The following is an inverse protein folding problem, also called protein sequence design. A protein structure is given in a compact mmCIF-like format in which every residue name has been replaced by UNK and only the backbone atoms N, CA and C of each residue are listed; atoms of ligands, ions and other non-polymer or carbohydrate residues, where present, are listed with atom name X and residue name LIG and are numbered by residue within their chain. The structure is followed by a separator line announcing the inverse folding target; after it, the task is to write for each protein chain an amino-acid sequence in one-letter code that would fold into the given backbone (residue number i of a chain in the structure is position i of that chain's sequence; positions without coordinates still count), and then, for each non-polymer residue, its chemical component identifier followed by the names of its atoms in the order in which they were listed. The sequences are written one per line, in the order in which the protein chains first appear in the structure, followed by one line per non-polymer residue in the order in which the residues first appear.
data_IF_487199799257
#
_entry.id   IF_487199799257
#
_cell.length_a   1.000
_cell.length_b   1.000
_cell.length_c   1.000
_cell.angle_alpha   90.00
_cell.angle_beta   90.00
_cell.angle_gamma   90.00
#
_symmetry.space_group_name_H-M   'P 1'
#
loop_
_entity.id
_entity.type
_entity.pdbx_description
1 polymer ?
#
# COMPACT_ATOMS: atom_id res chain seq x y z
N UNK A 1 -2.22 -7.30 29.56
CA UNK A 1 -2.33 -8.49 28.76
C UNK A 1 -3.35 -7.85 27.85
N UNK A 2 -2.87 -8.22 26.68
CA UNK A 2 -3.38 -8.46 25.03
C UNK A 2 -5.00 -8.91 24.86
N UNK A 3 -5.96 -8.29 24.28
CA UNK A 3 -7.01 -9.08 23.60
C UNK A 3 -6.89 -10.66 23.43
N UNK A 4 -5.92 -11.09 23.43
CA UNK A 4 -5.85 -12.45 22.69
C UNK A 4 -5.76 -12.42 21.44
N UNK A 5 -6.46 -11.63 20.46
CA UNK A 5 -6.45 -11.69 19.10
C UNK A 5 -6.05 -10.51 18.72
N UNK A 6 -5.38 -10.83 17.23
CA UNK A 6 -5.33 -8.96 16.39
C UNK A 6 -6.22 -9.15 15.17
N UNK A 7 -7.11 -8.32 14.87
CA UNK A 7 -7.31 -8.12 13.14
C UNK A 7 -6.94 -7.08 12.39
N UNK A 8 -6.17 -8.11 11.30
CA UNK A 8 -5.59 -7.57 10.17
C UNK A 8 -6.37 -7.08 8.87
N UNK A 9 -6.79 -6.50 8.30
CA UNK A 9 -6.91 -6.22 6.96
C UNK A 9 -5.54 -5.74 6.00
N UNK A 10 -5.26 -6.57 4.92
CA UNK A 10 -4.17 -6.02 4.03
C UNK A 10 -4.30 -6.69 2.56
N UNK A 11 -2.94 -6.55 2.05
CA UNK A 11 -2.91 -7.58 0.74
C UNK A 11 -2.72 -8.75 0.65
N UNK A 12 -3.35 -9.77 -0.08
CA UNK A 12 -3.03 -11.20 -0.34
C UNK A 12 -1.46 -11.12 -0.65
N UNK A 13 -0.80 -12.31 0.76
CA UNK A 13 0.52 -12.08 0.52
C UNK A 13 1.24 -11.38 1.57
N UNK A 14 0.53 -10.71 2.02
CA UNK A 14 1.24 -9.66 2.82
C UNK A 14 0.77 -10.26 4.58
N UNK A 15 -0.06 -11.52 4.66
CA UNK A 15 0.06 -12.20 5.96
C UNK A 15 -0.22 -13.49 5.97
N UNK A 16 0.76 -14.58 5.85
CA UNK A 16 0.65 -16.00 5.21
C UNK A 16 0.95 -16.69 6.21
N UNK A 17 -0.18 -17.66 6.57
CA UNK A 17 -0.52 -18.08 7.49
C UNK A 17 -0.31 -19.93 6.96
N UNK A 18 0.48 -20.46 6.04
CA UNK A 18 0.67 -21.72 5.70
C UNK A 18 -0.94 -22.00 4.42
N UNK A 19 -1.66 -20.79 4.52
CA UNK A 19 -2.98 -21.38 3.97
C UNK A 19 -3.07 -21.26 2.27
N UNK A 20 -1.96 -20.68 2.20
CA UNK A 20 -2.27 -20.76 0.00
C UNK A 20 -0.79 -21.14 0.04
N UNK A 21 0.34 -21.62 0.43
CA UNK A 21 1.72 -22.06 0.47
C UNK A 21 1.69 -22.79 1.76
N UNK A 22 2.08 -24.14 2.57
CA UNK A 22 2.05 -25.00 3.23
C UNK A 22 3.60 -24.35 4.06
N UNK A 23 4.53 -24.17 2.82
CA UNK A 23 5.81 -23.47 3.25
C UNK A 23 6.13 -22.17 3.63
N UNK A 24 4.90 -21.22 3.45
CA UNK A 24 5.44 -19.99 3.68
C UNK A 24 4.18 -19.61 4.71
N UNK A 25 4.05 -19.50 5.94
CA UNK A 25 3.81 -19.34 6.90
C UNK A 25 4.61 -18.58 8.34
N UNK A 26 4.78 -17.36 8.46
CA UNK A 26 5.08 -16.89 9.29
C UNK A 26 4.20 -16.42 10.78
N UNK A 27 2.98 -16.75 10.29
CA UNK A 27 1.83 -16.61 11.46
C UNK A 27 1.86 -17.00 12.59
N UNK A 28 1.62 -18.54 12.37
CA UNK A 28 1.85 -19.87 13.11
C UNK A 28 2.66 -19.50 14.36
N UNK A 29 4.13 -19.43 13.70
CA UNK A 29 5.00 -18.92 15.02
C UNK A 29 5.01 -17.99 16.17
N UNK A 30 4.45 -16.80 15.26
CA UNK A 30 4.12 -15.75 15.94
C UNK A 30 2.48 -15.88 16.90
N UNK A 31 1.68 -17.04 16.66
CA UNK A 31 0.27 -17.00 17.67
C UNK A 31 0.95 -18.16 18.43
N UNK A 32 1.93 -19.33 17.85
CA UNK A 32 2.59 -19.93 19.11
C UNK A 32 3.37 -19.78 20.43
N UNK A 33 3.80 -18.43 20.20
CA UNK A 33 5.06 -17.53 21.05
C UNK A 33 4.32 -16.76 21.91
N UNK A 34 3.43 -16.16 21.19
CA UNK A 34 2.77 -15.14 22.07
C UNK A 34 1.15 -15.28 22.76
N UNK A 35 0.48 -16.33 22.18
CA UNK A 35 -0.75 -16.67 22.31
C UNK A 35 -1.37 -15.81 22.01
N UNK A 36 -1.55 -14.53 20.79
CA UNK A 36 -2.27 -13.77 20.41
C UNK A 36 -2.85 -14.15 18.61
N UNK A 37 -3.86 -14.37 18.66
CA UNK A 37 -4.38 -14.89 17.40
C UNK A 37 -4.57 -14.29 16.08
N UNK A 38 -4.02 -14.37 14.93
CA UNK A 38 -4.12 -13.88 14.08
C UNK A 38 -5.41 -14.18 12.93
N UNK A 39 -6.10 -12.49 13.06
CA UNK A 39 -7.27 -13.05 12.04
C UNK A 39 -7.06 -11.90 10.87
N UNK A 40 -7.10 -12.83 9.71
CA UNK A 40 -6.63 -11.79 8.80
C UNK A 40 -7.43 -11.58 7.10
N UNK A 41 -8.21 -10.25 6.77
CA UNK A 41 -8.86 -10.17 5.82
C UNK A 41 -8.29 -9.80 4.54
N UNK A 42 -8.43 -10.34 3.60
CA UNK A 42 -7.70 -9.87 2.14
C UNK A 42 -8.79 -8.75 1.90
N UNK A 43 -8.33 -7.73 1.55
CA UNK A 43 -8.70 -6.55 1.07
C UNK A 43 -8.48 -6.67 -0.40
N UNK A 44 -9.41 -5.92 -1.10
CA UNK A 44 -9.23 -5.74 -3.09
C UNK A 44 -8.49 -4.31 -3.48
N UNK A 45 -8.57 -3.73 -2.58
CA UNK A 45 -8.45 -2.25 -3.04
C UNK A 45 -7.90 -1.26 -1.74
N UNK A 46 -6.93 -0.81 -2.00
CA UNK A 46 -6.63 0.65 -0.48
C UNK A 46 -8.26 1.44 -0.32
N UNK A 47 -9.21 1.64 -0.57
CA UNK A 47 -10.25 2.58 -0.52
C UNK A 47 -11.04 2.04 0.42
N UNK A 48 -11.21 0.34 -0.11
CA UNK A 48 -11.87 -0.47 0.38
C UNK A 48 -11.12 -1.48 2.07
N UNK A 49 -10.13 -1.14 2.52
CA UNK A 49 -9.13 -1.20 3.31
C UNK A 49 -9.85 -0.30 4.59
N UNK A 50 -9.64 0.97 3.91
CA UNK A 50 -9.63 2.48 4.39
C UNK A 50 -11.42 2.32 4.99
N UNK A 51 -12.20 1.82 4.38
CA UNK A 51 -13.66 1.58 4.18
C UNK A 51 -13.91 0.24 5.56
N UNK A 52 -12.89 -0.63 5.65
CA UNK A 52 -12.84 -1.67 6.56
C UNK A 52 -12.61 -1.12 7.94
N UNK A 53 -11.16 -0.19 8.35
CA UNK A 53 -10.88 0.23 9.20
C UNK A 53 -11.52 1.26 9.70
N UNK A 54 -12.95 1.64 9.12
CA UNK A 54 -13.52 2.62 9.76
C UNK A 54 -15.00 1.41 10.38
N UNK A 55 -14.66 1.13 9.94
CA UNK A 55 -15.98 -0.05 10.89
C UNK A 55 -15.18 0.04 12.51
N UNK A 56 -14.31 -0.51 12.75
CA UNK A 56 -14.10 -0.33 13.94
C UNK A 56 -13.70 -1.35 14.79
N UNK A 57 -13.82 -2.59 13.05
CA UNK A 57 -13.19 -4.09 13.34
C UNK A 57 -12.03 -4.96 13.76
N UNK A 58 -11.39 -3.91 12.66
CA UNK A 58 -9.72 -4.24 12.66
C UNK A 58 -9.37 -3.39 13.56
N UNK A 59 -7.96 -3.80 14.11
CA UNK A 59 -6.89 -3.57 14.31
C UNK A 59 -5.81 -2.56 14.15
N UNK A 60 -5.43 -3.50 12.84
CA UNK A 60 -4.18 -3.16 11.75
C UNK A 60 -4.86 -2.89 10.50
N UNK A 61 -3.83 -2.33 9.37
CA UNK A 61 -4.15 -2.34 7.99
C UNK A 61 -2.60 -2.46 7.51
N UNK A 62 -2.90 -3.03 6.33
CA UNK A 62 -1.80 -2.77 5.55
C UNK A 62 -2.24 -2.02 3.80
N UNK A 63 -1.96 -0.61 4.15
CA UNK A 63 -2.68 -0.06 2.84
C UNK A 63 -1.68 1.03 2.22
N UNK A 64 -1.73 1.49 0.77
CA UNK A 64 -1.07 2.33 0.29
C UNK A 64 -0.89 3.41 0.82
N UNK A 65 0.75 4.28 0.81
CA UNK A 65 0.68 5.16 1.38
C UNK A 65 -0.60 6.43 0.98
N UNK A 66 -1.01 6.89 0.45
CA UNK A 66 -2.13 7.32 -0.09
C UNK A 66 -3.00 7.41 1.14
N UNK A 67 -3.79 6.03 1.05
CA UNK A 67 -4.60 5.81 2.09
C UNK A 67 -4.09 5.87 3.46
N UNK A 68 -3.00 5.24 3.94
CA UNK A 68 -2.52 5.92 4.89
C UNK A 68 -2.43 7.02 5.40
N UNK A 69 -1.83 7.91 4.87
CA UNK A 69 -2.44 9.45 4.74
C UNK A 69 -4.04 10.44 5.38
N UNK A 70 -4.56 9.15 4.64
CA UNK A 70 -6.11 9.48 4.64
C UNK A 70 -6.57 9.23 5.98
N UNK A 71 -6.51 7.97 6.63
CA UNK A 71 -6.61 7.38 7.83
C UNK A 71 -5.97 8.14 8.95
N UNK A 72 -4.94 8.64 8.84
CA UNK A 72 -3.48 9.40 10.07
C UNK A 72 -4.95 10.49 10.14
N UNK A 73 -5.08 11.29 8.65
CA UNK A 73 -5.87 12.69 9.04
C UNK A 73 -7.19 12.69 9.55
N UNK A 74 -7.70 11.48 9.18
CA UNK A 74 -9.40 11.09 9.68
C UNK A 74 -8.77 10.78 10.82
N UNK A 75 -8.03 10.64 11.62
CA UNK A 75 -8.04 10.20 12.92
C UNK A 75 -8.85 8.55 13.08
N UNK A 76 -8.39 7.79 12.44
CA UNK A 76 -8.89 6.35 11.91
C UNK A 76 -8.07 5.60 12.56
N UNK A 77 -6.22 5.71 12.47
CA UNK A 77 -4.90 5.21 13.18
C UNK A 77 -4.80 6.02 14.08
N UNK A 78 -4.02 4.79 15.20
CA UNK A 78 -3.32 5.69 16.13
C UNK A 78 -1.61 5.91 16.02
N UNK A 79 -0.87 6.89 16.44
CA UNK A 79 0.32 6.15 16.43
C UNK A 79 1.00 5.27 17.00
N UNK A 80 2.06 4.76 16.18
CA UNK A 80 3.00 3.55 16.85
C UNK A 80 4.33 3.80 17.87
N UNK A 81 4.27 3.38 19.31
CA UNK A 81 5.26 3.23 19.79
C UNK A 81 6.37 2.44 19.08
N UNK A 82 7.20 2.94 18.06
CA UNK A 82 8.49 2.42 17.82
C UNK A 82 9.36 1.55 18.47
N UNK A 83 9.33 1.88 19.98
CA UNK A 83 10.10 1.20 21.06
C UNK A 83 10.59 0.43 21.35
N UNK A 84 8.89 -0.15 21.37
CA UNK A 84 8.41 -1.23 21.48
C UNK A 84 8.34 -2.45 20.44
N UNK A 85 9.18 -2.24 19.09
CA UNK A 85 9.06 -3.34 17.98
C UNK A 85 10.88 -3.04 17.36
N UNK A 86 11.27 -4.02 18.60
CA UNK A 86 12.70 -4.07 18.28
C UNK A 86 13.67 -3.99 16.76
N UNK A 87 12.71 -4.87 15.85
CA UNK A 87 12.98 -5.06 14.16
C UNK A 87 12.69 -3.44 13.39
N UNK A 88 12.63 -2.58 14.52
CA UNK A 88 12.12 -1.23 13.40
C UNK A 88 13.14 -0.50 13.43
N UNK A 89 14.60 -1.28 14.43
CA UNK A 89 16.38 -0.66 13.87
C UNK A 89 16.54 -1.32 12.51
N UNK A 90 15.87 -2.34 12.00
CA UNK A 90 16.31 -3.30 10.98
C UNK A 90 15.77 -2.27 9.65
N UNK A 91 14.45 -1.84 9.67
CA UNK A 91 14.03 -1.43 8.47
C UNK A 91 15.05 0.29 8.00
N UNK A 92 14.84 -0.13 6.83
CA UNK A 92 15.66 0.93 6.27
C UNK A 92 15.65 2.42 6.51
N UNK A 93 16.75 3.41 6.69
CA UNK A 93 16.21 4.66 6.87
C UNK A 93 15.52 5.66 6.07
N UNK A 94 15.78 5.22 4.94
CA UNK A 94 15.00 6.13 3.61
C UNK A 94 13.85 5.51 3.64
N UNK A 95 13.05 4.80 4.68
CA UNK A 95 11.46 3.80 4.72
C UNK A 95 10.96 4.65 6.17
N UNK A 96 11.82 4.69 7.17
CA UNK A 96 11.58 5.06 8.48
C UNK A 96 10.85 6.74 8.32
N UNK A 97 9.93 6.80 8.80
CA UNK A 97 9.45 8.29 9.41
C UNK A 97 9.41 9.02 8.10
N UNK A 98 8.38 8.40 6.64
CA UNK A 98 8.34 9.29 5.50
C UNK A 98 7.12 9.59 5.28
N UNK A 99 6.96 10.95 4.69
CA UNK A 99 5.61 11.70 4.65
C UNK A 99 4.05 10.66 4.35
N UNK A 100 4.11 9.89 4.11
CA UNK A 100 2.55 8.63 3.83
C UNK A 100 2.78 7.82 5.09
N UNK A 101 4.26 7.60 6.10
CA UNK A 101 3.49 6.82 6.75
C UNK A 101 3.78 7.51 8.41
N UNK A 102 3.98 9.16 8.56
CA UNK A 102 4.20 9.43 9.31
C UNK A 102 3.93 11.32 9.26
N UNK A 103 3.52 12.07 10.64
CA UNK A 103 3.17 13.16 11.00
C UNK A 103 4.02 14.01 11.90
N UNK A 104 4.29 14.94 11.52
CA UNK A 104 5.51 15.72 12.75
C UNK A 104 6.68 14.96 13.25
N UNK A 105 7.09 13.87 12.28
CA UNK A 105 7.72 13.21 12.93
C UNK A 105 7.43 11.91 14.16
N UNK A 106 6.21 12.05 13.64
CA UNK A 106 5.24 10.62 15.16
C UNK A 106 4.88 9.82 13.98
N UNK A 107 5.75 8.35 13.96
CA UNK A 107 5.39 7.51 13.30
C UNK A 107 3.48 6.64 13.17
N UNK A 108 2.93 6.54 12.38
CA UNK A 108 1.74 5.95 12.15
C UNK A 108 2.01 4.35 11.95
N UNK A 109 2.85 4.24 11.08
CA UNK A 109 2.99 2.63 10.87
C UNK A 109 4.08 2.30 10.31
N UNK A 110 4.54 0.75 10.18
CA UNK A 110 5.85 0.07 10.00
C UNK A 110 5.71 0.00 9.18
N UNK A 111 6.72 0.21 7.54
CA UNK A 111 6.72 0.18 6.21
C UNK A 111 7.13 -1.37 6.25
N UNK A 112 6.16 -1.90 5.46
CA UNK A 112 6.45 -3.26 4.57
C UNK A 112 7.28 -3.30 3.61
N UNK A 113 6.68 -2.81 2.72
CA UNK A 113 7.83 -2.37 1.25
C UNK A 113 7.62 -1.62 0.64
N UNK A 114 8.07 -1.30 -0.34
CA UNK A 114 7.96 -0.01 -1.20
C UNK A 114 8.16 -0.40 -2.83
N UNK A 115 7.23 -0.14 -3.66
CA UNK A 115 7.03 -0.45 -4.80
C UNK A 115 6.97 0.64 -5.63
N UNK A 116 7.34 1.15 -7.34
CA UNK A 116 7.22 2.09 -8.04
C UNK A 116 5.81 1.42 -8.73
N UNK A 117 4.80 2.53 -9.21
CA UNK A 117 4.16 2.13 -10.66
C UNK A 117 4.94 2.11 -11.41
N UNK A 118 4.34 0.75 -12.42
CA UNK A 118 5.31 0.36 -13.70
C UNK A 118 4.31 0.24 -14.88
N UNK A 119 4.51 0.73 -15.68
CA UNK A 119 4.21 0.70 -17.02
C UNK A 119 4.52 -0.63 -17.76
N UNK A 120 3.47 -1.62 -17.50
CA UNK A 120 3.68 -3.34 -18.04
C UNK A 120 2.54 -3.01 -19.69
N UNK A 121 3.70 -4.20 -20.69
CA UNK A 121 3.00 -4.27 -22.05
C UNK A 121 3.22 -5.31 -22.76
N UNK A 122 2.15 -6.06 -23.49
CA UNK A 122 2.21 -6.48 -24.06
C UNK A 122 3.28 -6.51 -25.34
N UNK A 123 4.35 -7.39 -25.28
CA UNK A 123 5.73 -7.22 -25.58
C UNK A 123 5.73 -8.16 -27.06
N UNK A 124 4.68 -8.98 -27.36
CA UNK A 124 3.71 -9.71 -28.88
C UNK A 124 3.10 -8.95 -29.33
N UNK A 125 2.82 -7.71 -29.06
CA UNK A 125 1.67 -6.95 -29.61
C UNK A 125 2.21 -5.71 -29.90
N UNK A 126 2.29 -4.72 -28.87
CA UNK A 126 2.88 -3.76 -28.74
C UNK A 126 4.15 -3.45 -29.01
N UNK A 127 4.60 -3.23 -30.52
CA UNK A 127 6.05 -2.07 -30.75
C UNK A 127 5.92 -1.12 -31.70
N UNK A 128 6.78 -0.42 -31.48
CA UNK A 128 8.09 -0.60 -30.67
C UNK A 128 7.90 -0.54 -29.32
N UNK A 129 8.23 -0.66 -28.34
CA UNK A 129 8.14 -0.74 -26.92
C UNK A 129 7.99 0.93 -26.23
N UNK A 130 7.28 1.14 -25.47
CA UNK A 130 7.07 2.38 -25.03
C UNK A 130 8.09 2.85 -24.05
N UNK A 131 7.86 4.01 -24.20
CA UNK A 131 9.74 4.85 -23.64
C UNK A 131 8.63 5.67 -22.43
N UNK A 132 7.82 6.27 -22.63
CA UNK A 132 7.02 7.21 -21.75
C UNK A 132 5.58 6.58 -21.55
N UNK A 133 5.15 7.38 -20.05
CA UNK A 133 3.84 7.60 -19.87
C UNK A 133 2.68 8.08 -20.73
N UNK A 134 3.46 8.29 -21.67
CA UNK A 134 2.51 9.09 -23.14
C UNK A 134 1.59 8.22 -23.77
N UNK A 135 2.46 6.79 -23.80
CA UNK A 135 1.42 6.28 -24.17
C UNK A 135 -0.02 5.44 -23.33
N UNK A 136 0.00 6.74 -22.28
CA UNK A 136 -1.25 6.24 -21.54
C UNK A 136 -1.95 7.10 -21.35
N UNK A 137 -1.01 8.35 -21.12
CA UNK A 137 -2.10 9.41 -20.78
C UNK A 137 -2.00 10.73 -21.70
N UNK A 138 -1.63 10.65 -22.93
CA UNK A 138 -1.76 11.80 -24.20
C UNK A 138 -3.10 11.08 -25.00
N UNK A 139 -3.32 12.32 -25.25
CA UNK A 139 -4.70 12.14 -25.82
C UNK A 139 -5.09 11.49 -27.38
N UNK A 140 -3.83 11.60 -28.25
CA UNK A 140 -3.42 10.87 -29.67
C UNK A 140 -2.32 9.66 -29.23
N UNK A 141 -2.70 8.70 -27.83
CA UNK A 141 -2.15 7.80 -27.87
C UNK A 141 -2.67 6.79 -28.58
N UNK A 142 -1.73 5.68 -29.88
CA UNK A 142 -2.52 4.72 -30.14
C UNK A 142 -3.28 3.46 -29.89
N UNK A 143 -2.94 3.53 -28.19
CA UNK A 143 -3.12 2.60 -27.23
C UNK A 143 -4.61 3.03 -26.55
N UNK A 144 -5.43 4.10 -27.33
CA UNK A 144 -6.62 4.64 -26.69
C UNK A 144 -7.58 3.31 -26.55
N UNK A 145 -8.36 2.99 -25.70
CA UNK A 145 -8.91 2.06 -25.49
C UNK A 145 -8.57 0.93 -25.60
N UNK A 146 -7.38 0.37 -25.24
CA UNK A 146 -6.88 -0.77 -25.02
C UNK A 146 -5.49 -0.74 -23.65
N UNK A 147 -5.73 0.18 -23.08
CA UNK A 147 -4.84 0.20 -21.69
C UNK A 147 -6.12 -0.11 -20.21
N UNK A 148 -5.67 -0.57 -19.28
CA UNK A 148 -6.11 -0.72 -18.35
C UNK A 148 -5.46 -0.33 -17.43
N UNK A 149 -5.97 0.18 -15.49
CA UNK A 149 -5.26 0.82 -14.68
C UNK A 149 -6.35 0.48 -13.85
N UNK A 150 -5.42 0.13 -12.72
CA UNK A 150 -5.75 -0.16 -11.22
C UNK A 150 -7.05 0.81 -10.93
N UNK A 151 -8.23 0.23 -10.24
CA UNK A 151 -9.02 1.43 -10.23
C UNK A 151 -8.78 1.72 -8.54
N UNK A 152 -7.71 3.01 -8.42
CA UNK A 152 -7.43 3.19 -7.14
C UNK A 152 -7.11 4.90 -7.27
N UNK A 153 -7.14 5.64 -6.62
CA UNK A 153 -7.38 7.25 -6.79
C UNK A 153 -5.30 7.55 -6.70
N UNK A 154 -4.47 6.81 -6.55
CA UNK A 154 -3.03 6.95 -6.37
C UNK A 154 -2.64 7.40 -7.74
N UNK A 155 -3.40 6.46 -8.96
CA UNK A 155 -3.23 7.02 -9.99
C UNK A 155 -3.73 7.75 -10.95
N UNK A 156 -4.17 8.87 -10.19
CA UNK A 156 -4.92 10.08 -10.68
C UNK A 156 -2.79 10.85 -9.94
N UNK A 157 -2.25 10.73 -9.17
CA UNK A 157 -1.14 11.11 -8.73
C UNK A 157 -0.50 11.12 -10.10
N UNK A 158 -0.54 9.90 -10.04
CA UNK A 158 0.38 9.43 -11.96
C UNK A 158 0.32 10.86 -12.92
N UNK A 159 -0.90 10.79 -13.15
CA UNK A 159 -1.23 11.46 -14.03
C UNK A 159 -1.00 12.74 -13.90
N UNK A 160 -1.39 12.90 -12.78
CA UNK A 160 -1.00 14.68 -12.20
C UNK A 160 0.37 14.67 -12.69
N UNK A 161 1.12 14.23 -11.50
CA UNK A 161 2.60 14.03 -12.00
C UNK A 161 3.37 14.11 -13.53
N UNK A 162 2.70 13.46 -14.12
CA UNK A 162 3.02 13.28 -15.98
C UNK A 162 2.63 14.78 -16.12
N UNK A 163 1.17 15.15 -16.31
CA UNK A 163 0.81 16.39 -16.92
C UNK A 163 1.76 17.53 -16.32
N UNK A 164 2.00 17.95 -15.10
CA UNK A 164 3.22 18.59 -14.57
C UNK A 164 4.53 18.60 -15.79
N UNK A 165 5.19 17.88 -15.51
CA UNK A 165 6.22 17.35 -16.08
C UNK A 165 6.17 18.03 -17.90
N UNK A 166 4.75 17.90 -18.54
CA UNK A 166 4.86 17.67 -20.22
C UNK A 166 4.09 18.84 -20.74
N UNK A 167 3.47 19.72 -19.62
CA UNK A 167 2.30 20.58 -19.36
C UNK A 167 2.44 21.77 -17.98
N UNK A 168 3.88 22.11 -18.14
CA UNK A 168 3.90 22.94 -16.83
C UNK A 168 2.97 23.92 -16.45
N UNK A 169 2.59 24.62 -17.48
CA UNK A 169 1.35 25.89 -17.35
C UNK A 169 0.16 25.20 -16.74
N UNK A 170 -0.23 24.44 -17.06
CA UNK A 170 -1.96 23.93 -16.40
C UNK A 170 -1.78 24.13 -14.41
N UNK A 171 -0.35 24.45 -13.56
CA UNK A 171 -0.27 25.11 -12.83
C UNK A 171 -1.14 24.33 -11.65
N UNK A 172 -1.01 22.64 -11.48
CA UNK A 172 -1.06 21.26 -11.02
C UNK A 172 -0.04 21.31 -10.20
#
# INVERSE_FOLDING_TARGET
AGEGAVNIVGWAGYVENGSTDPKVDWVSGFEKETGCKVNFKVGSTSDEMVSLMQSGEYDVVSASGDASLRLIYGGDVAPVNTDLIPNYADVFDNLKLQPWNSVNGVAYGVPHGRGANLLAYRTDIVKPAPTSWGAVFDTNSPYKGKITAYDSPIYIADAALYLMKTNPDLGI
#
